data_IF_570230073687
#
_entry.id   IF_570230073687
#
_cell.length_a   1.000
_cell.length_b   1.000
_cell.length_c   1.000
_cell.angle_alpha   90.00
_cell.angle_beta   90.00
_cell.angle_gamma   90.00
#
_symmetry.space_group_name_H-M   'P 1'
#
loop_
_entity.id
_entity.type
_entity.pdbx_description
1 polymer ?
#
# COMPACT_ATOMS: atom_id res chain seq x y z
N UNK A 1 11.21 12.81 -17.92
CA UNK A 1 10.18 12.22 -18.01
C UNK A 1 9.87 11.36 -16.74
N UNK A 2 8.04 11.44 -16.00
CA UNK A 2 7.74 11.39 -15.08
C UNK A 2 7.00 9.58 -15.17
N UNK A 3 7.53 8.77 -15.35
CA UNK A 3 7.29 7.53 -15.61
C UNK A 3 6.40 6.58 -14.78
N UNK A 4 6.18 7.50 -13.83
CA UNK A 4 4.99 7.00 -12.64
C UNK A 4 3.92 7.97 -12.44
N UNK A 5 3.53 8.83 -13.16
CA UNK A 5 2.45 9.85 -13.14
C UNK A 5 0.94 9.01 -13.77
N UNK A 6 1.13 7.56 -14.41
CA UNK A 6 0.49 6.68 -14.48
C UNK A 6 -0.11 7.37 -16.15
N UNK A 7 0.93 8.35 -16.77
CA UNK A 7 0.82 8.66 -17.91
C UNK A 7 1.56 7.93 -18.85
N UNK A 8 2.33 7.69 -18.38
CA UNK A 8 3.77 7.41 -19.37
C UNK A 8 4.01 5.37 -19.48
N UNK A 9 3.17 5.02 -19.86
CA UNK A 9 3.53 3.15 -19.96
C UNK A 9 4.48 2.93 -21.43
N UNK A 10 5.11 2.33 -20.63
CA UNK A 10 5.90 0.87 -21.70
C UNK A 10 4.58 0.14 -22.43
N UNK A 11 4.58 -0.54 -23.78
CA UNK A 11 3.71 -1.13 -24.64
C UNK A 11 2.79 -2.45 -24.33
N UNK A 12 3.69 -3.28 -23.22
CA UNK A 12 2.96 -3.73 -22.14
C UNK A 12 1.64 -2.96 -20.85
N UNK A 13 1.84 -1.44 -21.08
CA UNK A 13 0.96 -1.20 -20.16
C UNK A 13 1.65 -0.88 -19.03
N UNK A 14 3.09 -1.31 -18.76
CA UNK A 14 3.47 -1.21 -16.85
C UNK A 14 4.42 0.24 -17.18
N UNK A 15 3.80 0.56 -16.03
CA UNK A 15 4.66 1.39 -15.84
C UNK A 15 6.42 1.20 -15.77
N UNK A 16 7.26 2.31 -15.80
CA UNK A 16 9.08 2.18 -16.23
C UNK A 16 9.50 2.07 -14.58
N UNK A 17 9.64 0.85 -14.25
CA UNK A 17 10.02 0.27 -12.88
C UNK A 17 11.23 1.71 -12.06
N UNK A 18 10.43 1.96 -10.68
CA UNK A 18 11.52 2.88 -9.91
C UNK A 18 12.14 1.41 -9.01
N UNK A 19 13.09 1.16 -10.33
CA UNK A 19 14.26 0.17 -9.58
C UNK A 19 15.02 1.07 -8.47
N UNK A 20 14.56 0.24 -7.21
CA UNK A 20 15.14 0.93 -5.84
C UNK A 20 16.81 1.43 -6.14
N UNK A 21 16.92 1.31 -7.39
CA UNK A 21 18.44 1.50 -7.96
C UNK A 21 18.96 2.52 -8.82
N UNK A 22 18.04 3.25 -9.26
CA UNK A 22 19.01 4.73 -9.43
C UNK A 22 19.68 5.26 -8.75
N UNK A 23 19.38 4.73 -7.06
CA UNK A 23 20.87 4.94 -6.55
C UNK A 23 21.20 3.76 -5.46
N UNK A 24 20.78 2.73 -5.83
CA UNK A 24 21.24 1.02 -5.22
C UNK A 24 20.69 1.89 -4.08
N UNK A 25 20.09 2.54 -2.65
CA UNK A 25 19.99 2.28 -1.69
C UNK A 25 18.25 2.92 -1.56
N UNK A 26 18.14 2.49 -0.29
CA UNK A 26 16.92 3.07 0.71
C UNK A 26 17.62 4.37 0.65
N UNK A 27 16.63 5.60 0.65
CA UNK A 27 16.89 6.99 1.06
C UNK A 27 17.84 7.18 2.31
N UNK A 28 19.06 7.01 2.65
CA UNK A 28 19.14 7.46 3.98
C UNK A 28 19.65 8.73 3.88
N UNK A 29 19.07 9.20 5.36
CA UNK A 29 19.49 10.68 5.32
C UNK A 29 20.44 11.01 5.84
N UNK A 30 21.45 11.78 5.64
CA UNK A 30 22.94 12.01 6.14
C UNK A 30 23.01 12.22 7.64
N UNK A 31 23.60 11.62 8.17
CA UNK A 31 23.87 11.76 9.77
C UNK A 31 24.21 13.00 9.71
N UNK A 32 23.35 13.80 11.12
CA UNK A 32 23.31 15.15 11.45
C UNK A 32 24.97 15.59 12.06
N UNK A 33 25.84 14.41 11.85
CA UNK A 33 27.65 14.58 12.94
C UNK A 33 28.41 14.73 11.30
N UNK A 34 27.58 14.66 10.46
CA UNK A 34 28.79 14.79 8.65
C UNK A 34 29.17 13.52 8.72
N UNK A 35 29.15 12.50 9.24
CA UNK A 35 29.79 11.14 8.73
C UNK A 35 28.95 10.81 7.33
N UNK A 36 29.48 9.83 6.69
CA UNK A 36 29.27 9.24 5.17
C UNK A 36 28.02 8.21 5.60
N UNK A 37 26.84 8.35 5.20
CA UNK A 37 26.41 7.54 5.01
C UNK A 37 26.80 5.98 3.70
N UNK A 38 26.34 4.93 4.50
CA UNK A 38 26.94 3.67 3.78
C UNK A 38 26.09 3.00 2.94
N UNK A 39 25.85 3.39 1.72
CA UNK A 39 25.20 2.83 0.22
C UNK A 39 25.43 1.50 -0.07
N UNK A 40 24.52 0.39 0.44
CA UNK A 40 25.11 -1.02 -0.13
C UNK A 40 24.20 -1.11 -1.05
N UNK A 41 25.25 -1.58 -2.39
CA UNK A 41 25.24 -1.37 -3.73
C UNK A 41 24.38 -2.28 -4.49
N UNK A 42 23.62 -3.76 -3.16
CA UNK A 42 23.05 -4.32 -3.74
C UNK A 42 22.30 -5.47 -2.61
N UNK A 43 21.27 -5.93 -2.45
CA UNK A 43 20.80 -7.35 -2.17
C UNK A 43 20.67 -8.63 -3.34
N UNK A 44 21.30 -9.33 -3.46
CA UNK A 44 21.41 -11.12 -3.74
C UNK A 44 19.80 -11.44 -3.83
N UNK A 45 19.31 -11.33 -2.97
CA UNK A 45 17.20 -11.92 -2.76
C UNK A 45 16.27 -10.47 -3.11
N UNK A 46 15.55 -10.77 -3.80
CA UNK A 46 14.63 -10.46 -4.24
C UNK A 46 13.14 -10.96 -4.28
N UNK A 47 12.20 -10.57 -3.68
CA UNK A 47 10.78 -11.64 -3.98
C UNK A 47 10.19 -10.97 -5.58
N UNK A 48 9.37 -11.75 -5.86
CA UNK A 48 8.72 -11.37 -7.37
C UNK A 48 7.96 -10.05 -6.99
N UNK A 49 7.39 -9.81 -5.53
CA UNK A 49 6.54 -8.71 -5.80
C UNK A 49 7.03 -7.54 -5.56
N UNK A 50 8.54 -7.86 -5.24
CA UNK A 50 9.27 -6.82 -5.30
C UNK A 50 9.73 -5.70 -6.60
N UNK A 51 9.93 -6.98 -7.26
CA UNK A 51 10.28 -6.97 -9.06
C UNK A 51 9.26 -6.22 -9.73
N UNK A 52 8.10 -5.62 -9.18
CA UNK A 52 6.88 -5.35 -9.57
C UNK A 52 6.86 -4.05 -9.73
N UNK A 53 6.60 -3.11 -11.34
CA UNK A 53 7.11 -1.85 -11.41
C UNK A 53 6.60 -0.92 -10.35
N UNK A 54 5.24 -1.17 -9.79
CA UNK A 54 4.45 0.05 -9.26
C UNK A 54 4.63 -0.59 -7.69
N UNK A 55 5.72 -1.31 -6.84
CA UNK A 55 6.10 -2.19 -5.97
C UNK A 55 5.88 -0.96 -5.04
N UNK A 56 6.71 0.12 -5.33
CA UNK A 56 6.65 1.34 -4.32
C UNK A 56 5.32 2.20 -3.99
N UNK A 57 4.42 2.03 -5.31
CA UNK A 57 2.77 2.66 -5.06
C UNK A 57 1.80 1.23 -4.13
N UNK A 58 2.79 -0.02 -4.19
CA UNK A 58 1.58 -0.80 -3.22
C UNK A 58 2.14 -1.36 -2.15
N UNK A 59 3.27 -0.83 -1.52
CA UNK A 59 3.73 -1.42 -0.17
C UNK A 59 3.30 -1.18 1.05
N UNK A 60 2.56 -0.10 0.61
CA UNK A 60 1.56 0.10 2.17
C UNK A 60 0.61 -0.54 2.27
N UNK A 61 0.05 -1.58 1.42
CA UNK A 61 -0.95 -2.34 1.04
C UNK A 61 -0.58 -3.71 0.99
N UNK A 62 0.81 -4.39 0.48
CA UNK A 62 1.86 -5.33 0.37
C UNK A 62 2.83 -5.40 0.94
N UNK A 63 2.47 -5.42 2.54
CA UNK A 63 3.71 -5.63 3.06
C UNK A 63 3.79 -7.05 4.18
N UNK A 64 4.43 -8.06 3.60
CA UNK A 64 4.43 -9.72 3.79
C UNK A 64 5.24 -10.16 5.28
N UNK A 65 5.85 -11.15 5.35
CA UNK A 65 6.73 -11.45 6.44
C UNK A 65 8.22 -11.60 6.14
N UNK A 66 8.09 -11.52 4.81
CA UNK A 66 9.49 -11.83 3.58
C UNK A 66 10.00 -10.34 4.17
N UNK A 67 9.42 -9.44 4.55
CA UNK A 67 9.98 -8.63 4.41
C UNK A 67 11.46 -7.92 5.53
N UNK A 68 10.76 -8.77 6.87
CA UNK A 68 12.16 -9.11 8.09
C UNK A 68 13.30 -9.80 8.01
N UNK A 69 13.45 -10.23 6.04
CA UNK A 69 14.33 -11.35 5.67
C UNK A 69 15.34 -10.14 5.09
N UNK A 70 15.28 -9.07 5.13
CA UNK A 70 16.36 -8.27 4.69
C UNK A 70 16.66 -6.85 5.42
N UNK A 71 15.36 -6.44 6.61
CA UNK A 71 15.67 -4.95 7.24
C UNK A 71 14.33 -5.35 8.76
N UNK A 72 14.86 -4.46 9.51
CA UNK A 72 14.13 -4.07 10.19
C UNK A 72 13.10 -3.66 9.71
N UNK A 73 11.40 -4.36 10.10
CA UNK A 73 10.02 -3.30 9.78
C UNK A 73 9.67 -2.55 11.16
N UNK A 74 10.28 -3.05 12.07
CA UNK A 74 9.42 -2.60 12.71
C UNK A 74 8.51 -0.67 13.39
N UNK A 75 8.22 -0.37 14.00
CA UNK A 75 7.46 0.87 13.53
C UNK A 75 6.58 1.19 12.39
N UNK A 76 5.95 0.29 11.65
CA UNK A 76 5.50 0.99 9.96
C UNK A 76 4.90 1.94 10.04
N UNK A 77 4.87 3.06 8.97
CA UNK A 77 4.95 4.06 8.76
C UNK A 77 4.80 5.18 9.69
N UNK A 78 6.20 4.75 10.72
CA UNK A 78 6.76 6.12 11.57
C UNK A 78 7.77 6.51 10.75
N UNK A 79 7.91 7.93 11.20
CA UNK A 79 9.19 8.60 10.67
C UNK A 79 10.14 9.74 11.42
N UNK A 80 10.69 8.33 12.97
CA UNK A 80 11.27 8.90 13.76
C UNK A 80 12.66 8.08 13.57
N UNK A 81 12.91 7.19 11.78
CA UNK A 81 14.19 6.98 11.18
C UNK A 81 14.25 5.63 12.24
N UNK A 82 13.73 5.10 12.79
CA UNK A 82 14.00 3.96 13.67
C UNK A 82 14.45 2.45 13.23
N UNK A 83 14.02 2.14 11.94
CA UNK A 83 13.56 0.58 10.76
C UNK A 83 13.59 1.66 9.61
N UNK A 84 12.98 0.38 8.59
CA UNK A 84 12.98 0.59 7.54
C UNK A 84 11.56 1.28 7.39
N UNK A 85 11.06 0.62 8.24
CA UNK A 85 9.68 1.58 7.93
C UNK A 85 9.03 2.62 8.18
N UNK A 86 9.75 2.95 9.05
CA UNK A 86 10.15 4.05 9.83
C UNK A 86 10.87 5.48 9.60
N UNK A 87 11.07 5.12 8.02
CA UNK A 87 12.22 6.11 7.81
C UNK A 87 11.65 7.48 7.15
N UNK A 88 11.82 8.52 7.62
CA UNK A 88 11.04 10.08 7.31
C UNK A 88 11.44 10.20 5.99
N UNK A 89 12.26 9.70 4.97
CA UNK A 89 13.12 10.47 3.69
C UNK A 89 12.05 9.43 2.53
N UNK A 90 11.23 7.96 3.50
CA UNK A 90 10.08 7.55 2.42
C UNK A 90 8.50 7.74 3.27
N UNK A 91 8.18 7.87 4.60
CA UNK A 91 7.04 7.91 4.84
C UNK A 91 6.36 9.90 5.53
N UNK A 92 7.46 10.68 5.84
CA UNK A 92 7.67 11.89 6.02
C UNK A 92 7.82 12.80 4.52
N UNK A 93 8.03 11.98 3.47
CA UNK A 93 8.07 13.03 2.21
C UNK A 93 6.90 13.28 1.09
N UNK A 94 6.47 14.16 0.57
CA UNK A 94 5.74 14.29 -0.35
C UNK A 94 6.35 13.97 -1.68
N UNK A 95 6.53 12.68 -2.72
CA UNK A 95 6.92 12.62 -3.79
C UNK A 95 6.56 13.13 -4.52
N UNK A 96 5.70 14.90 -4.90
CA UNK A 96 4.92 15.60 -5.68
C UNK A 96 5.96 14.91 -7.47
N UNK A 97 7.01 14.84 -7.08
CA UNK A 97 7.57 14.60 -9.09
C UNK A 97 7.79 13.07 -9.66
N UNK A 98 7.73 12.08 -8.44
CA UNK A 98 7.46 11.07 -8.95
C UNK A 98 5.87 10.34 -9.28
N UNK A 99 5.35 11.26 -8.24
CA UNK A 99 3.92 11.19 -8.52
C UNK A 99 2.76 9.34 -8.08
N UNK A 100 3.30 8.92 -6.76
CA UNK A 100 3.20 7.52 -6.72
C UNK A 100 1.84 7.84 -6.26
N UNK A 101 1.28 9.55 -6.11
CA UNK A 101 -0.30 9.54 -5.87
C UNK A 101 -1.07 10.03 -7.12
N UNK A 102 -0.88 10.01 -8.28
CA UNK A 102 -1.41 9.78 -9.02
C UNK A 102 -2.71 8.73 -9.55
N UNK A 103 -3.69 9.71 -9.99
CA UNK A 103 -4.67 9.22 -10.24
C UNK A 103 -4.66 6.98 -11.52
N UNK A 104 -3.69 7.51 -12.22
CA UNK A 104 -3.53 6.44 -13.23
C UNK A 104 -2.69 5.49 -12.56
N UNK A 105 -1.51 5.84 -11.39
CA UNK A 105 -0.90 4.91 -10.74
C UNK A 105 -2.07 4.49 -9.50
N UNK A 106 -3.03 4.72 -8.91
CA UNK A 106 -4.00 4.24 -8.23
C UNK A 106 -4.87 3.02 -9.19
N UNK A 107 -4.83 3.74 -10.45
CA UNK A 107 -5.70 3.07 -10.71
C UNK A 107 -5.23 1.10 -11.30
N UNK A 108 -3.68 1.33 -11.42
CA UNK A 108 -3.11 0.20 -11.83
C UNK A 108 -2.39 -0.49 -10.90
N UNK A 109 -2.55 0.06 -9.28
CA UNK A 109 -1.99 -0.42 -8.21
C UNK A 109 -3.24 -1.07 -7.36
N UNK A 110 -4.95 -0.31 -7.67
CA UNK A 110 -5.89 -1.19 -6.66
C UNK A 110 -6.34 -2.04 -7.42
N UNK A 111 -5.54 -2.89 -7.63
CA UNK A 111 -6.19 -4.31 -8.19
C UNK A 111 -6.16 -5.39 -7.49
N UNK A 112 -7.17 -5.79 -7.40
CA UNK A 112 -7.78 -6.99 -6.03
C UNK A 112 -7.10 -8.38 -6.84
N UNK A 113 -6.20 -8.98 -5.53
CA UNK A 113 -5.79 -10.24 -6.03
C UNK A 113 -6.61 -11.03 -7.07
N UNK A 114 -6.45 -11.96 -8.32
CA UNK A 114 -7.21 -12.26 -8.71
C UNK A 114 -7.69 -13.67 -8.69
N UNK A 115 -7.57 -14.53 -7.38
CA UNK A 115 -7.93 -15.65 -6.78
C UNK A 115 -9.08 -14.90 -5.91
N UNK A 116 -9.25 -13.67 -5.31
CA UNK A 116 -10.56 -13.03 -4.59
C UNK A 116 -12.11 -13.96 -4.64
N UNK A 117 -12.96 -13.97 -4.43
CA UNK A 117 -14.01 -14.41 -4.73
C UNK A 117 -14.56 -13.44 -5.58
N UNK A 118 -15.69 -13.75 -6.63
CA UNK A 118 -16.28 -12.44 -7.35
C UNK A 118 -17.01 -13.14 -7.66
N UNK A 119 -18.54 -11.78 -7.74
CA UNK A 119 -20.21 -12.17 -8.40
C UNK A 119 -19.90 -12.29 -9.64
N UNK A 120 -20.67 -13.25 -10.57
CA UNK A 120 -22.15 -13.79 -9.53
C UNK A 120 -21.08 -15.39 -9.44
N UNK A 121 -19.87 -15.41 -9.53
CA UNK A 121 -19.54 -16.56 -8.93
C UNK A 121 -19.37 -17.68 -7.78
N UNK A 122 -19.31 -16.30 -6.61
CA UNK A 122 -19.51 -16.56 -5.11
C UNK A 122 -20.79 -15.78 -4.60
N UNK A 123 -21.24 -16.14 -3.61
CA UNK A 123 -22.72 -15.54 -3.13
C UNK A 123 -22.80 -14.15 -2.91
N UNK A 124 -23.54 -12.95 -2.84
CA UNK A 124 -23.41 -11.84 -2.42
C UNK A 124 -23.64 -11.91 -0.53
N UNK A 125 -22.56 -12.80 0.21
CA UNK A 125 -22.78 -12.59 0.95
C UNK A 125 -21.25 -11.98 2.20
N UNK A 126 -21.48 -12.02 3.44
CA UNK A 126 -20.36 -11.14 3.96
C UNK A 126 -19.13 -12.26 4.14
N UNK A 127 -19.96 -13.24 4.08
CA UNK A 127 -18.55 -14.26 4.60
C UNK A 127 -17.65 -14.75 3.13
N UNK A 128 -18.70 -15.18 1.83
CA UNK A 128 -18.18 -15.51 1.03
C UNK A 128 -18.15 -14.57 -0.29
N UNK A 129 -18.45 -13.24 -0.01
CA UNK A 129 -17.30 -12.42 -0.76
C UNK A 129 -16.95 -11.02 -0.28
N UNK A 130 -17.77 -10.48 0.42
CA UNK A 130 -17.40 -9.04 0.76
C UNK A 130 -15.97 -8.66 2.02
N UNK A 131 -16.33 -10.06 3.29
CA UNK A 131 -15.31 -11.03 4.08
C UNK A 131 -13.73 -10.57 3.57
N UNK A 132 -13.52 -11.41 2.66
CA UNK A 132 -12.87 -11.87 1.93
C UNK A 132 -11.82 -10.41 1.20
N UNK A 133 -12.92 -9.69 0.61
CA UNK A 133 -12.17 -8.57 -0.52
C UNK A 133 -11.58 -7.43 0.80
N UNK A 134 -12.60 -7.33 1.73
CA UNK A 134 -11.55 -6.39 2.71
C UNK A 134 -10.61 -7.32 3.73
N UNK A 135 -10.94 -7.84 3.96
CA UNK A 135 -9.24 -8.78 4.69
C UNK A 135 -7.99 -8.55 3.81
N UNK A 136 -8.45 -8.33 2.61
CA UNK A 136 -7.35 -8.50 1.61
C UNK A 136 -6.66 -7.65 1.63
N UNK A 137 -7.23 -6.25 1.55
CA UNK A 137 -6.83 -4.51 1.58
C UNK A 137 -7.36 -3.65 2.68
N UNK A 138 -7.61 -3.93 3.59
CA UNK A 138 -8.74 -2.78 4.56
C UNK A 138 -8.23 -3.45 6.25
N UNK A 139 -8.32 -4.90 6.37
CA UNK A 139 -8.75 -5.18 7.55
C UNK A 139 -6.56 -5.26 8.35
N UNK A 140 -5.47 -4.88 7.48
CA UNK A 140 -4.82 -4.56 8.01
C UNK A 140 -4.14 -3.31 8.66
N UNK A 141 -4.89 -2.17 8.31
CA UNK A 141 -4.72 -1.25 8.78
C UNK A 141 -6.63 -0.94 9.78
N UNK A 142 -7.07 -1.55 9.22
CA UNK A 142 -8.67 -1.16 9.97
C UNK A 142 -9.31 -2.68 10.36
N UNK A 143 -8.82 -3.44 11.57
CA UNK A 143 -8.98 -4.72 12.20
C UNK A 143 -8.68 -5.01 13.56
N UNK A 144 -8.21 -3.12 14.26
CA UNK A 144 -8.03 -3.24 15.55
C UNK A 144 -7.56 -1.72 15.53
N UNK A 145 -6.56 -0.96 14.89
CA UNK A 145 -5.51 -0.12 15.30
C UNK A 145 -6.03 1.34 14.66
N UNK A 146 -6.98 1.56 13.79
CA UNK A 146 -7.69 2.29 12.95
C UNK A 146 -9.23 3.32 13.68
N UNK A 147 -9.56 2.84 14.71
CA UNK A 147 -10.84 3.48 15.01
C UNK A 147 -11.92 2.84 14.26
N UNK A 148 -11.89 2.09 12.82
CA UNK A 148 -12.71 1.13 12.17
C UNK A 148 -12.59 -0.33 12.10
N UNK A 149 -13.42 -0.98 12.46
CA UNK A 149 -13.27 -2.86 12.23
C UNK A 149 -13.58 -3.38 10.90
N UNK A 150 -13.31 -3.59 10.07
CA UNK A 150 -13.72 -4.62 8.87
C UNK A 150 -13.48 -5.75 8.87
N UNK A 151 -12.92 -6.41 9.79
CA UNK A 151 -12.60 -7.97 9.74
C UNK A 151 -13.87 -8.37 10.49
N UNK A 152 -14.94 -8.15 10.91
CA UNK A 152 -16.38 -8.81 10.90
C UNK A 152 -17.42 -7.89 10.29
N UNK A 153 -18.44 -8.79 10.07
CA UNK A 153 -19.91 -7.65 10.05
C UNK A 153 -20.14 -6.79 10.62
N UNK A 154 -20.03 -7.18 12.18
CA UNK A 154 -20.64 -6.17 13.17
C UNK A 154 -19.94 -4.83 13.02
N UNK A 155 -18.33 -5.02 13.00
CA UNK A 155 -17.67 -4.24 13.19
C UNK A 155 -17.75 -2.86 12.05
N UNK A 156 -17.86 -3.60 10.88
CA UNK A 156 -18.30 -3.01 9.47
C UNK A 156 -19.14 -2.13 9.49
N UNK A 157 -20.44 -2.81 9.92
CA UNK A 157 -21.70 -1.72 10.32
C UNK A 157 -22.03 -1.37 11.50
N UNK A 158 -20.78 -1.29 12.48
CA UNK A 158 -20.99 -0.38 13.78
C UNK A 158 -20.24 0.76 13.11
N UNK A 159 -19.51 1.06 12.30
CA UNK A 159 -18.54 1.99 11.68
C UNK A 159 -17.73 2.61 12.41
N UNK A 160 -17.00 4.01 12.33
CA UNK A 160 -16.03 4.74 12.80
C UNK A 160 -16.09 5.84 13.66
N UNK A 161 -14.87 5.97 13.75
CA UNK A 161 -14.86 7.70 13.87
C UNK A 161 -15.40 8.67 13.46
N UNK A 162 -15.42 8.31 12.36
CA UNK A 162 -16.60 9.47 11.11
C UNK A 162 -17.90 8.67 11.11
N UNK A 163 -18.60 8.23 11.60
CA UNK A 163 -19.71 7.65 12.06
C UNK A 163 -19.91 6.51 10.97
N UNK A 164 -20.76 5.89 10.23
CA UNK A 164 -21.41 4.97 9.53
C UNK A 164 -20.29 4.52 8.33
N UNK A 165 -19.29 3.86 8.37
CA UNK A 165 -19.02 3.37 6.97
C UNK A 165 -19.67 2.62 6.09
N UNK A 166 -20.60 2.33 6.39
CA UNK A 166 -21.41 1.53 5.24
C UNK A 166 -22.68 1.89 5.69
N UNK A 167 -23.51 2.17 5.43
CA UNK A 167 -25.48 2.52 5.03
C UNK A 167 -25.93 1.66 4.21
N UNK A 168 -26.81 0.98 5.02
CA UNK A 168 -27.63 -0.26 4.33
C UNK A 168 -28.60 0.62 3.42
N UNK A 169 -28.18 -0.07 1.87
CA UNK A 169 -29.15 -0.13 0.90
C UNK A 169 -28.78 1.29 0.00
N UNK A 170 -28.07 1.66 0.91
CA UNK A 170 -27.81 3.73 -0.09
C UNK A 170 -26.12 3.54 0.08
N UNK A 171 -25.96 2.58 -1.15
CA UNK A 171 -23.65 2.70 -1.37
C UNK A 171 -23.45 4.43 -2.07
N UNK A 172 -24.32 5.19 -1.96
CA UNK A 172 -23.40 6.87 -2.13
C UNK A 172 -23.40 7.23 -1.11
N UNK A 173 -24.63 7.16 0.09
CA UNK A 173 -24.29 7.73 1.76
C UNK A 173 -23.20 6.84 2.07
N UNK A 174 -22.23 5.46 1.96
CA UNK A 174 -21.54 5.00 2.66
C UNK A 174 -19.88 5.19 2.39
N UNK A 175 -19.54 5.91 3.38
CA UNK A 175 -18.45 6.42 3.21
C UNK A 175 -17.18 5.53 2.94
N UNK A 176 -17.50 4.16 2.44
CA UNK A 176 -16.68 3.50 2.02
C UNK A 176 -16.25 3.62 0.72
N UNK A 177 -17.51 3.76 0.09
CA UNK A 177 -17.46 4.26 -1.22
C UNK A 177 -17.41 5.65 -1.76
N UNK A 178 -17.31 6.10 -0.78
CA UNK A 178 -16.94 7.81 -1.13
C UNK A 178 -15.39 8.21 -1.10
N UNK A 179 -14.98 7.22 0.08
CA UNK A 179 -13.51 7.23 0.23
C UNK A 179 -12.69 6.08 -0.47
N UNK A 180 -12.84 5.06 -0.89
CA UNK A 180 -12.17 4.23 -1.61
C UNK A 180 -12.10 4.05 -3.34
N UNK A 181 -13.12 5.47 -4.02
CA UNK A 181 -13.48 5.25 -5.28
C UNK A 181 -11.90 5.88 -6.16
#
# INVERSE_FOLDING_TARGET
>A
FRCHDGKHLNEQQESIRIECNLCHSIPEKAPSDGSTAYMPLSDPFEPESHVDSNWIARHRFEFDSTCEGCHDVSNPGGTDDSSFCANSACHATEWKFAGLNATGIVELTNQLPELLPSYPEADLTWDDLVGPILSARCVACHGGTAGLYLDTYEGAMAGGNLGPAIVPGDADASLIIQLQR
#
